data_IF_389590335955
#
_entry.id   IF_389590335955
#
_cell.length_a   1.000
_cell.length_b   1.000
_cell.length_c   1.000
_cell.angle_alpha   90.00
_cell.angle_beta   90.00
_cell.angle_gamma   90.00
#
_symmetry.space_group_name_H-M   'P 1'
#
loop_
_entity.id
_entity.type
_entity.pdbx_description
1 polymer ?
#
# COMPACT_ATOMS: atom_id res chain seq x y z
N UNK A 1 -9.80 5.62 3.69
CA UNK A 1 -8.68 6.80 3.38
C UNK A 1 -9.08 7.33 2.39
N UNK A 2 -10.45 7.29 1.55
CA UNK A 2 -11.28 8.03 0.63
C UNK A 2 -11.26 9.36 1.15
N UNK A 3 -12.05 9.68 2.74
CA UNK A 3 -12.48 10.60 2.96
C UNK A 3 -11.04 10.87 3.96
N UNK A 4 -10.21 10.34 4.43
CA UNK A 4 -9.45 11.21 4.96
C UNK A 4 -8.79 11.50 4.29
N UNK A 5 -8.19 11.38 2.86
CA UNK A 5 -7.28 12.08 2.35
C UNK A 5 -7.84 13.04 1.71
N UNK A 6 -9.09 13.03 1.10
CA UNK A 6 -9.61 14.09 0.39
C UNK A 6 -10.00 15.34 1.82
N UNK A 7 -10.18 15.18 2.70
CA UNK A 7 -10.66 16.17 3.88
C UNK A 7 -9.35 16.60 4.40
N UNK A 8 -8.20 15.76 4.46
CA UNK A 8 -7.20 16.54 4.27
C UNK A 8 -6.92 17.68 3.65
N UNK A 9 -6.75 17.25 2.34
CA UNK A 9 -6.45 17.65 1.29
C UNK A 9 -7.46 19.44 1.55
N UNK A 10 -8.64 19.31 1.61
CA UNK A 10 -9.65 19.93 1.35
C UNK A 10 -8.81 21.10 3.17
N UNK A 11 -8.59 20.42 3.55
CA UNK A 11 -7.90 21.76 4.66
C UNK A 11 -7.36 22.25 4.61
N UNK A 12 -5.85 21.39 4.14
CA UNK A 12 -4.77 22.60 3.63
C UNK A 12 -4.86 23.74 2.37
N UNK A 13 -6.46 22.58 1.40
CA UNK A 13 -5.74 23.55 0.05
C UNK A 13 -7.54 24.38 -0.70
N UNK A 14 -8.69 24.11 0.14
CA UNK A 14 -9.83 24.48 0.54
C UNK A 14 -10.08 25.83 0.77
N UNK A 15 -10.10 26.99 0.36
CA UNK A 15 -10.92 28.45 1.37
C UNK A 15 -12.56 28.31 1.88
N UNK A 16 -12.53 27.87 2.56
CA UNK A 16 -13.80 27.64 3.39
C UNK A 16 -14.85 28.88 3.35
N UNK A 17 -14.55 29.99 3.12
CA UNK A 17 -15.06 31.32 3.24
C UNK A 17 -16.12 30.96 1.61
N UNK A 18 -14.78 31.25 0.59
CA UNK A 18 -15.32 31.07 -1.35
C UNK A 18 -15.77 29.92 -1.14
N UNK A 19 -15.42 28.86 -0.95
CA UNK A 19 -15.20 27.00 -1.14
C UNK A 19 -14.53 27.06 -2.31
N UNK A 20 -13.73 27.62 -2.86
CA UNK A 20 -12.47 27.56 -4.04
C UNK A 20 -10.86 27.01 -3.27
N UNK A 21 -10.31 26.46 -4.98
CA UNK A 21 -9.39 26.01 -4.55
C UNK A 21 -7.98 27.28 -4.20
N UNK A 22 -7.37 27.33 -2.84
CA UNK A 22 -6.76 28.55 -2.85
C UNK A 22 -5.51 28.60 -3.80
N UNK A 23 -5.07 29.51 -4.08
CA UNK A 23 -4.08 29.98 -5.02
C UNK A 23 -2.59 29.14 -5.02
N UNK A 24 -2.47 29.26 -3.42
CA UNK A 24 -1.18 29.09 -2.77
C UNK A 24 -1.33 27.46 -2.60
N UNK A 25 -1.09 26.29 -3.40
CA UNK A 25 -1.18 25.30 -2.91
C UNK A 25 -0.12 24.79 -1.94
N UNK A 26 -0.81 24.22 -1.01
CA UNK A 26 0.17 23.05 0.03
C UNK A 26 0.32 21.81 -0.05
N UNK A 27 1.47 21.19 -0.36
CA UNK A 27 1.63 20.06 -0.84
C UNK A 27 1.88 18.92 0.25
N UNK A 28 1.12 17.86 0.99
CA UNK A 28 1.13 17.60 1.90
C UNK A 28 2.48 16.38 2.24
N UNK A 29 3.21 15.92 3.31
CA UNK A 29 3.58 14.46 3.12
C UNK A 29 2.69 13.99 4.20
N UNK A 30 2.13 12.26 3.48
CA UNK A 30 1.33 11.70 4.49
C UNK A 30 2.32 10.63 4.32
N UNK A 31 1.86 9.83 5.75
CA UNK A 31 2.80 8.76 5.84
C UNK A 31 2.15 7.94 6.65
N UNK A 32 1.58 6.49 6.29
CA UNK A 32 0.56 5.57 7.22
C UNK A 32 1.76 4.90 7.55
N UNK A 33 1.69 4.30 8.98
CA UNK A 33 2.62 3.79 9.54
C UNK A 33 1.38 2.40 10.12
N UNK A 34 1.75 0.91 9.75
CA UNK A 34 0.89 0.58 9.91
C UNK A 34 1.44 -1.55 10.35
N UNK A 35 0.69 -2.00 9.97
CA UNK A 35 0.81 -4.02 10.29
C UNK A 35 0.85 -4.23 9.09
N UNK A 36 1.60 -5.29 8.46
CA UNK A 36 1.04 -6.46 7.68
C UNK A 36 1.10 -7.72 7.63
N UNK A 37 0.65 -8.72 6.95
CA UNK A 37 1.52 -10.14 6.60
C UNK A 37 2.56 -10.59 5.80
N UNK A 38 3.77 -10.86 5.99
CA UNK A 38 4.36 -11.27 4.68
C UNK A 38 4.47 -12.77 3.79
N UNK A 39 4.16 -12.22 2.25
CA UNK A 39 4.26 -13.76 1.88
C UNK A 39 5.40 -14.21 1.09
N UNK A 40 6.34 -13.64 1.58
CA UNK A 40 8.24 -14.48 1.23
C UNK A 40 8.69 -14.69 2.07
N UNK A 41 9.12 -15.98 1.85
CA UNK A 41 9.74 -16.75 3.34
C UNK A 41 11.31 -16.04 4.30
N UNK A 42 11.51 -15.10 2.97
CA UNK A 42 12.98 -14.49 3.47
C UNK A 42 12.43 -13.17 4.00
N UNK A 43 11.36 -13.06 4.50
CA UNK A 43 10.90 -11.96 5.33
C UNK A 43 10.11 -12.25 6.54
N UNK A 44 10.56 -11.95 7.64
CA UNK A 44 10.69 -12.55 8.93
C UNK A 44 9.58 -11.49 10.06
N UNK A 45 9.49 -11.86 11.03
CA UNK A 45 8.04 -10.98 12.20
C UNK A 45 8.97 -10.28 12.19
N UNK A 46 8.94 -8.45 12.30
CA UNK A 46 9.48 -7.77 13.05
C UNK A 46 10.32 -7.08 12.07
N UNK A 47 10.28 -6.82 10.87
CA UNK A 47 11.15 -6.65 10.20
C UNK A 47 10.20 -4.96 9.59
N UNK A 48 10.26 -4.12 9.20
CA UNK A 48 9.80 -2.64 8.51
C UNK A 48 9.65 -3.00 6.67
N UNK A 49 8.84 -3.29 6.67
CA UNK A 49 8.88 -2.92 4.84
C UNK A 49 7.68 -1.81 4.50
N UNK A 50 8.71 -1.09 3.51
CA UNK A 50 8.11 0.12 3.18
C UNK A 50 7.91 0.02 1.55
N UNK A 51 6.35 0.37 1.29
CA UNK A 51 5.95 -0.01 0.15
C UNK A 51 6.12 0.79 -1.21
N UNK A 52 7.39 0.49 -1.56
CA UNK A 52 7.69 1.10 -2.76
C UNK A 52 6.70 1.24 -3.76
N UNK A 53 5.96 -0.06 -3.94
CA UNK A 53 5.09 0.18 -4.91
C UNK A 53 3.86 -0.10 -4.61
N UNK A 54 2.87 0.05 -4.43
CA UNK A 54 0.97 -0.58 -3.56
C UNK A 54 0.19 -0.87 -5.00
N UNK A 55 0.10 -2.20 -4.75
CA UNK A 55 -1.17 -3.17 -5.50
C UNK A 55 -2.25 -2.88 -4.85
N UNK A 56 -3.40 -2.06 -5.65
CA UNK A 56 -4.99 -1.95 -4.92
C UNK A 56 -5.90 -3.34 -5.62
N UNK A 57 -6.63 -3.72 -5.00
CA UNK A 57 -6.90 -4.94 -4.98
C UNK A 57 -8.79 -4.15 -5.05
N UNK A 58 -8.90 -2.99 -4.37
CA UNK A 58 -10.11 -2.28 -4.15
C UNK A 58 -10.71 -1.35 -5.23
N UNK A 59 -10.07 -1.28 -6.27
CA UNK A 59 -10.45 -0.68 -7.68
C UNK A 59 -11.00 0.94 -7.43
N UNK A 60 -10.23 1.72 -6.50
CA UNK A 60 -11.01 2.78 -5.88
C UNK A 60 -10.85 3.97 -7.17
N UNK A 61 -9.43 3.73 -7.25
CA UNK A 61 -8.66 4.65 -8.54
C UNK A 61 -9.50 4.73 -9.69
N UNK A 62 -10.51 3.68 -10.10
CA UNK A 62 -11.22 3.71 -11.23
C UNK A 62 -12.20 4.25 -11.38
N UNK A 63 -12.52 5.17 -10.10
CA UNK A 63 -13.90 6.18 -10.09
C UNK A 63 -12.82 7.56 -10.27
N UNK A 64 -12.02 7.75 -10.46
CA UNK A 64 -11.24 9.20 -10.36
C UNK A 64 -10.90 9.40 -11.74
N UNK A 65 -10.56 10.52 -12.12
CA UNK A 65 -10.07 11.17 -13.11
C UNK A 65 -8.60 11.25 -13.09
N UNK A 66 -7.99 10.48 -14.57
CA UNK A 66 -6.67 10.62 -13.96
C UNK A 66 -5.78 9.90 -13.55
N UNK A 67 -6.26 8.11 -13.30
CA UNK A 67 -5.55 7.36 -12.63
C UNK A 67 -4.53 6.78 -13.52
N UNK A 68 -4.82 6.73 -15.11
CA UNK A 68 -3.58 6.04 -15.94
C UNK A 68 -2.53 6.90 -15.72
N UNK A 69 -2.58 8.03 -14.99
CA UNK A 69 -1.22 8.99 -15.00
C UNK A 69 -0.39 8.75 -14.03
N UNK A 70 -1.14 8.39 -13.06
CA UNK A 70 -0.19 7.55 -12.03
C UNK A 70 -0.33 6.41 -11.09
N UNK A 71 -0.55 5.31 -12.54
CA UNK A 71 -0.46 3.80 -12.22
C UNK A 71 0.46 3.39 -13.08
N UNK A 72 0.86 2.60 -12.82
CA UNK A 72 1.79 1.07 -13.53
C UNK A 72 0.95 0.60 -14.25
N UNK A 73 0.92 0.74 -16.00
CA UNK A 73 0.03 0.30 -16.51
C UNK A 73 0.53 -1.14 -16.85
N UNK A 74 1.82 -0.64 -17.13
CA UNK A 74 2.64 -2.33 -17.48
C UNK A 74 2.69 -3.48 -16.18
N UNK A 75 3.19 -2.94 -15.20
CA UNK A 75 3.10 -4.02 -14.30
C UNK A 75 1.12 -4.43 -14.04
N UNK A 76 0.56 -3.53 -14.61
CA UNK A 76 -0.82 -4.37 -14.15
C UNK A 76 -1.17 -4.90 -15.12
N UNK A 77 -0.83 -4.94 -16.53
CA UNK A 77 -1.04 -5.90 -17.62
C UNK A 77 0.06 -7.34 -17.20
N UNK A 78 1.04 -7.15 -16.58
CA UNK A 78 1.85 -8.55 -16.44
C UNK A 78 1.31 -9.17 -15.44
N UNK A 79 0.73 -8.96 -14.12
CA UNK A 79 -0.19 -8.75 -13.02
C UNK A 79 -1.17 -9.49 -13.71
N UNK A 80 -1.88 -8.94 -14.33
CA UNK A 80 -3.19 -9.87 -14.53
C UNK A 80 -3.16 -10.64 -15.31
N UNK A 81 -1.98 -10.89 -16.27
CA UNK A 81 -1.59 -11.81 -16.87
C UNK A 81 -1.42 -13.49 -16.33
N UNK A 82 0.05 -13.24 -15.40
CA UNK A 82 0.25 -13.51 -14.70
C UNK A 82 -0.56 -14.66 -13.48
N UNK A 83 -1.38 -14.05 -13.15
CA UNK A 83 -2.63 -14.31 -11.85
C UNK A 83 -3.72 -14.78 -12.51
N UNK A 84 -4.13 -14.87 -14.06
CA UNK A 84 -5.55 -14.95 -14.53
C UNK A 84 -5.97 -14.37 -13.76
N UNK A 85 -5.87 -13.18 -13.77
CA UNK A 85 -7.04 -12.43 -13.07
C UNK A 85 -8.52 -12.62 -13.03
N UNK A 86 -8.99 -12.51 -12.23
CA UNK A 86 -10.64 -13.02 -12.52
C UNK A 86 -11.39 -11.61 -12.67
N UNK A 87 -12.07 -11.31 -14.25
CA UNK A 87 -12.80 -10.41 -14.85
C UNK A 87 -13.97 -10.29 -13.89
N UNK A 88 -14.19 -10.48 -13.15
CA UNK A 88 -15.33 -9.94 -12.44
C UNK A 88 -15.11 -9.14 -10.88
N UNK A 89 -13.37 -9.76 -10.65
CA UNK A 89 -12.94 -8.58 -9.43
C UNK A 89 -12.82 -7.31 -10.12
N UNK A 90 -12.59 -6.09 -9.07
CA UNK A 90 -12.11 -5.04 -9.42
C UNK A 90 -10.44 -5.17 -10.46
N UNK A 91 -10.59 -4.56 -11.13
CA UNK A 91 -9.10 -4.31 -11.87
C UNK A 91 -7.72 -3.98 -11.12
N UNK A 92 -6.63 -4.81 -10.80
CA UNK A 92 -5.53 -4.33 -10.06
C UNK A 92 -4.92 -3.17 -10.81
N UNK A 93 -4.74 -2.43 -9.24
CA UNK A 93 -3.81 -0.83 -9.83
C UNK A 93 -2.53 -1.12 -9.07
N UNK A 94 -1.56 -0.64 -9.19
CA UNK A 94 0.07 -0.39 -9.29
C UNK A 94 -0.12 0.94 -9.15
N UNK A 95 0.57 1.67 -7.88
CA UNK A 95 1.32 3.04 -7.60
C UNK A 95 2.22 2.99 -6.90
N UNK A 96 3.19 3.72 -6.85
CA UNK A 96 4.41 4.08 -6.65
C UNK A 96 4.47 4.75 -5.25
N UNK A 97 4.90 4.74 -4.24
CA UNK A 97 5.32 5.85 -3.19
C UNK A 97 6.24 6.94 -3.59
N UNK A 98 5.89 8.01 -2.80
CA UNK A 98 6.33 8.95 -3.05
C UNK A 98 8.55 9.04 -3.00
N UNK A 99 9.31 9.19 -3.77
CA UNK A 99 10.45 8.89 -4.54
C UNK A 99 11.38 9.76 -2.92
N UNK A 100 10.79 10.92 -2.38
CA UNK A 100 11.87 11.74 -1.71
C UNK A 100 11.40 11.38 -0.09
N UNK A 101 10.26 10.99 -0.07
CA UNK A 101 10.16 9.86 1.19
C UNK A 101 10.71 8.72 1.40
N UNK A 102 10.77 8.15 0.16
CA UNK A 102 11.65 6.51 0.08
C UNK A 102 12.90 6.80 0.61
N UNK A 103 13.31 7.55 -0.25
CA UNK A 103 14.92 7.94 -0.20
C UNK A 103 14.83 8.65 2.22
N UNK A 104 14.00 8.75 2.54
CA UNK A 104 14.61 9.20 4.13
C UNK A 104 14.71 7.97 4.51
N UNK A 105 14.15 6.90 4.05
CA UNK A 105 13.53 4.95 5.11
C UNK A 105 14.58 4.58 3.94
N UNK A 106 15.02 4.59 2.67
CA UNK A 106 15.60 3.02 2.41
C UNK A 106 17.10 2.23 3.17
N UNK A 107 17.77 3.26 3.61
CA UNK A 107 18.85 2.62 4.35
C UNK A 107 17.86 1.73 5.75
N UNK A 108 16.66 1.68 6.01
CA UNK A 108 16.05 1.28 7.64
C UNK A 108 15.15 0.38 7.12
N UNK A 109 14.72 0.35 6.15
CA UNK A 109 13.76 -0.91 5.57
C UNK A 109 13.66 -1.87 4.48
N UNK A 110 12.85 -2.80 4.44
CA UNK A 110 12.83 -3.12 3.10
C UNK A 110 11.99 -2.61 2.45
N UNK A 111 12.08 -2.74 1.38
CA UNK A 111 11.39 -2.30 -0.19
C UNK A 111 10.90 -3.48 -0.84
N UNK A 112 9.37 -3.26 -1.39
CA UNK A 112 8.84 -4.13 -2.04
C UNK A 112 7.15 -3.68 -2.79
N UNK A 113 6.85 -4.69 -3.08
CA UNK A 113 5.29 -4.77 -3.59
C UNK A 113 4.47 -4.87 -2.53
N UNK A 114 4.10 -4.42 -2.08
CA UNK A 114 2.52 -4.17 -0.71
C UNK A 114 1.43 -4.28 -1.42
N UNK A 115 0.55 -5.47 -1.23
CA UNK A 115 -1.16 -5.49 -1.32
C UNK A 115 -1.48 -4.77 -0.65
N UNK A 116 -2.77 -3.95 -0.92
CA UNK A 116 -3.67 -3.27 -0.27
C UNK A 116 -5.15 -4.27 -0.96
N UNK A 117 -5.61 -5.24 -0.07
CA UNK A 117 -6.94 -6.15 0.01
C UNK A 117 -8.09 -5.48 0.45
N UNK A 118 -9.18 -5.56 -0.30
CA UNK A 118 -10.01 -4.85 0.58
C UNK A 118 -11.03 -5.71 1.62
N UNK A 119 -10.51 -6.93 1.85
CA UNK A 119 -10.60 -7.52 3.29
C UNK A 119 -10.05 -8.55 3.50
N UNK A 120 -10.26 -9.08 4.67
CA UNK A 120 -9.55 -9.67 5.29
C UNK A 120 -9.03 -10.97 5.27
N UNK A 121 -10.32 -11.86 4.80
CA UNK A 121 -10.97 -13.15 4.17
C UNK A 121 -10.02 -13.76 2.63
N UNK A 122 -11.10 -13.03 2.28
CA UNK A 122 -10.95 -13.92 0.84
C UNK A 122 -10.25 -13.46 0.22
N UNK A 123 -9.88 -11.86 -0.33
CA UNK A 123 -8.88 -11.08 -0.79
C UNK A 123 -7.50 -11.64 -0.62
N UNK A 124 -7.42 -11.84 0.94
CA UNK A 124 -6.16 -12.30 1.20
C UNK A 124 -5.84 -13.40 1.28
N UNK A 125 -7.01 -14.96 0.81
CA UNK A 125 -6.59 -16.06 0.61
C UNK A 125 -6.82 -17.07 2.06
N UNK A 126 -7.49 -16.13 2.61
CA UNK A 126 -8.23 -16.79 4.07
C UNK A 126 -9.68 -17.26 4.07
N UNK A 127 -10.19 -17.98 4.07
CA UNK A 127 -11.41 -18.34 4.91
C UNK A 127 -12.20 -19.51 5.70
N UNK A 128 -12.91 -19.14 6.48
CA UNK A 128 -13.69 -20.14 7.61
C UNK A 128 -14.83 -21.06 6.76
N UNK A 129 -15.94 -20.82 6.31
CA UNK A 129 -17.06 -21.23 5.79
C UNK A 129 -17.09 -20.99 4.15
N UNK A 130 -17.25 -19.72 3.73
CA UNK A 130 -16.92 -19.06 2.51
C UNK A 130 -15.52 -19.17 1.84
N UNK A 131 -15.39 -19.58 0.35
CA UNK A 131 -13.91 -20.18 0.08
C UNK A 131 -13.94 -19.21 -1.06
N UNK A 132 -12.79 -18.50 -0.98
CA UNK A 132 -12.15 -17.92 -1.80
C UNK A 132 -12.92 -18.25 -3.38
N UNK A 133 -12.88 -17.46 -4.45
CA UNK A 133 -13.44 -17.61 -5.81
C UNK A 133 -11.40 -18.87 -6.38
N UNK A 134 -10.76 -17.60 -6.34
CA UNK A 134 -9.29 -18.52 -6.38
C UNK A 134 -9.02 -19.16 -5.33
N UNK A 135 -8.30 -20.26 -4.75
CA UNK A 135 -7.86 -21.16 -3.99
C UNK A 135 -5.96 -20.78 -3.89
N UNK A 136 -6.02 -20.78 -5.13
CA UNK A 136 -4.18 -20.32 -5.71
C UNK A 136 -3.67 -18.92 -5.97
N UNK A 137 -4.65 -18.50 -5.69
CA UNK A 137 -4.24 -16.91 -5.73
C UNK A 137 -3.39 -16.45 -4.96
N UNK A 138 -2.79 -17.12 -3.93
CA UNK A 138 -1.68 -17.08 -3.15
C UNK A 138 -0.61 -17.09 -3.59
N UNK A 139 -0.69 -18.44 -4.00
CA UNK A 139 0.70 -18.97 -4.94
C UNK A 139 1.04 -18.43 -6.04
N UNK A 140 -0.22 -17.83 -6.74
CA UNK A 140 0.69 -16.99 -7.60
C UNK A 140 1.26 -15.80 -7.42
N UNK A 141 0.50 -14.85 -6.65
CA UNK A 141 0.81 -14.00 -6.21
C UNK A 141 2.16 -14.00 -5.86
N UNK A 142 2.44 -14.74 -4.72
CA UNK A 142 4.24 -15.15 -3.98
C UNK A 142 5.08 -15.22 -5.37
N UNK A 143 4.63 -16.22 -6.46
CA UNK A 143 5.73 -16.37 -7.34
C UNK A 143 5.20 -15.40 -8.26
N UNK A 144 5.32 -14.29 -8.44
CA UNK A 144 5.01 -12.99 -9.50
C UNK A 144 6.19 -12.48 -9.28
N UNK A 145 6.74 -12.05 -10.33
CA UNK A 145 8.01 -10.70 -10.94
C UNK A 145 7.52 -10.17 -12.00
N UNK A 146 8.71 -8.92 -11.65
CA UNK A 146 8.45 -7.87 -12.66
C UNK A 146 10.04 -7.44 -12.62
N UNK A 147 10.79 -7.79 -13.21
CA UNK A 147 12.05 -7.37 -12.77
C UNK A 147 12.62 -8.05 -11.62
N UNK A 148 13.34 -7.22 -10.93
CA UNK A 148 13.70 -7.75 -9.35
C UNK A 148 12.63 -7.22 -8.47
N UNK A 149 11.64 -6.56 -9.14
CA UNK A 149 10.17 -6.89 -7.99
C UNK A 149 9.73 -7.68 -7.66
N UNK A 150 9.15 -7.64 -6.32
CA UNK A 150 7.83 -9.21 -5.80
C UNK A 150 7.22 -8.16 -5.11
N UNK A 151 5.89 -9.32 -4.92
CA UNK A 151 4.99 -8.58 -3.65
C UNK A 151 5.82 -9.61 -2.29
N UNK A 152 5.86 -8.45 -0.88
CA UNK A 152 6.41 -8.64 -0.30
C UNK A 152 5.68 -9.32 0.90
N UNK A 153 4.45 -8.33 1.08
CA UNK A 153 3.27 -8.65 1.99
C UNK A 153 2.00 -7.72 1.40
N UNK A 154 1.23 -7.96 2.62
CA UNK A 154 -0.30 -7.82 2.33
C UNK A 154 -0.74 -6.66 3.54
N UNK A 155 -1.30 -5.71 3.09
CA UNK A 155 -2.19 -5.08 4.29
C UNK A 155 -3.72 -4.11 3.61
N UNK A 156 -4.03 -2.83 3.55
CA UNK A 156 -5.79 -3.01 3.33
C UNK A 156 -5.66 -1.38 3.25
N UNK A 157 -4.93 -0.46 2.92
CA UNK A 157 -5.29 0.64 3.09
C UNK A 157 -3.76 1.79 1.55
N UNK A 158 -2.44 1.18 1.69
CA UNK A 158 -1.79 1.63 0.78
C UNK A 158 -1.45 2.19 -0.40
N UNK A 159 -2.75 1.36 -0.90
CA UNK A 159 -2.57 1.96 -2.70
C UNK A 159 -3.69 3.16 -2.96
N UNK A 160 -4.97 2.83 -2.07
CA UNK A 160 -5.53 4.42 -1.73
C UNK A 160 -5.35 5.32 -1.27
N UNK A 161 -3.85 5.05 -0.05
CA UNK A 161 -3.37 6.29 -0.04
C UNK A 161 -2.69 7.04 -1.25
N UNK A 162 -1.98 6.01 -1.74
CA UNK A 162 -0.93 6.33 -2.19
C UNK A 162 -1.03 7.17 -3.44
N UNK A 163 -2.47 6.96 -4.34
CA UNK A 163 -2.89 6.70 -5.65
C UNK A 163 -3.54 8.12 -5.03
N UNK A 164 -4.61 8.69 -4.67
CA UNK A 164 -5.24 9.58 -4.03
C UNK A 164 -4.28 10.71 -3.54
N UNK A 165 -2.80 10.47 -2.88
CA UNK A 165 -2.37 11.73 -2.88
C UNK A 165 -1.68 12.33 -4.23
N UNK A 166 -1.03 11.22 -4.81
CA UNK A 166 -0.21 11.31 -6.19
C UNK A 166 -1.35 11.80 -7.15
N UNK A 167 -3.11 11.56 -7.34
CA UNK A 167 -3.69 12.61 -7.80
C UNK A 167 -3.97 13.89 -7.49
N UNK A 168 -4.02 14.23 -6.25
CA UNK A 168 -4.02 15.38 -5.82
C UNK A 168 -2.94 16.39 -5.64
N UNK A 169 -1.70 15.87 -5.85
CA UNK A 169 -0.11 16.54 -5.69
C UNK A 169 0.53 16.56 -4.71
N UNK A 170 0.10 15.29 -3.93
CA UNK A 170 0.51 15.27 -2.31
C UNK A 170 1.51 14.12 -2.50
N UNK A 171 2.50 13.76 -1.16
CA UNK A 171 3.43 13.05 -1.49
C UNK A 171 3.06 12.00 -0.05
N UNK A 172 2.93 10.73 -0.98
CA UNK A 172 2.69 9.01 0.26
C UNK A 172 3.42 7.93 -0.12
N UNK A 173 3.48 7.72 1.23
CA UNK A 173 4.22 6.58 1.47
C UNK A 173 3.42 5.66 2.45
N UNK A 174 3.35 4.25 2.47
CA UNK A 174 2.73 3.10 3.38
C UNK A 174 4.27 2.39 4.30
N UNK A 175 4.22 2.45 5.14
CA UNK A 175 5.22 1.70 5.93
C UNK A 175 4.74 0.58 6.69
N UNK A 176 4.79 -0.24 6.99
CA UNK A 176 4.42 -1.47 8.23
C UNK A 176 5.40 -2.51 8.80
N UNK A 177 5.78 -2.68 9.81
CA UNK A 177 5.76 -3.78 10.22
C UNK A 177 5.15 -4.96 10.15
N UNK A 178 6.01 -6.19 10.49
CA UNK A 178 5.51 -7.17 9.72
C UNK A 178 5.22 -8.30 10.85
N UNK A 179 3.59 -8.39 11.19
CA UNK A 179 3.16 -8.93 12.39
C UNK A 179 2.66 -10.57 12.10
N UNK A 180 2.62 -10.58 10.78
CA UNK A 180 2.81 -12.31 10.31
C UNK A 180 3.39 -13.04 9.79
N UNK A 181 4.29 -14.21 9.28
CA UNK A 181 4.50 -14.85 8.17
C UNK A 181 3.39 -16.23 7.66
N UNK A 182 3.55 -15.38 6.32
CA UNK A 182 1.93 -16.14 6.21
C UNK A 182 2.74 -17.73 5.31
N UNK A 183 3.51 -17.84 4.97
CA UNK A 183 4.23 -18.90 3.99
C UNK A 183 4.59 -19.62 5.76
N UNK A 184 5.32 -19.73 6.78
CA UNK A 184 5.61 -20.03 8.22
C UNK A 184 4.55 -20.67 8.74
N UNK A 185 2.90 -19.77 8.69
CA UNK A 185 1.85 -19.71 9.56
C UNK A 185 3.00 -18.93 10.85
N UNK A 186 3.36 -18.59 11.08
CA UNK A 186 4.05 -17.92 12.43
C UNK A 186 3.23 -16.02 12.41
N UNK A 187 2.59 -15.93 13.59
CA UNK A 187 1.92 -15.00 13.74
C UNK A 187 2.46 -14.52 15.44
N UNK A 188 3.34 -13.05 14.99
CA UNK A 188 2.98 -12.58 16.69
C UNK A 188 2.05 -12.02 17.55
N UNK A 189 1.50 -12.08 18.56
CA UNK A 189 0.40 -11.66 19.32
C UNK A 189 0.86 -10.88 20.47
N UNK A 190 2.16 -10.67 20.46
CA UNK A 190 2.78 -9.27 20.90
C UNK A 190 3.74 -8.48 20.31
N UNK A 191 2.77 -7.81 19.03
CA UNK A 191 3.55 -6.79 17.95
C UNK A 191 3.77 -5.60 18.11
N UNK A 192 3.11 -5.42 19.54
CA UNK A 192 3.41 -4.01 20.00
C UNK A 192 5.12 -3.20 20.33
N UNK A 193 5.92 -4.00 20.70
CA UNK A 193 7.60 -3.45 20.75
C UNK A 193 7.75 -3.18 19.10
N UNK A 194 7.72 -4.09 18.26
CA UNK A 194 7.67 -3.66 16.56
C UNK A 194 7.15 -2.38 16.10
N UNK A 195 6.00 -2.13 16.51
CA UNK A 195 5.23 -1.12 16.17
C UNK A 195 5.71 0.24 16.64
N UNK A 196 6.13 -0.05 17.96
CA UNK A 196 6.24 1.54 19.00
C UNK A 196 8.42 1.46 17.93
N UNK A 197 8.81 0.78 17.87
CA UNK A 197 10.03 1.02 17.55
C UNK A 197 9.67 1.58 15.69
N UNK A 198 9.47 1.15 15.02
CA UNK A 198 8.91 1.40 13.41
C UNK A 198 8.51 2.96 13.52
N UNK A 199 7.51 3.37 14.69
CA UNK A 199 7.03 4.85 14.86
C UNK A 199 8.56 5.49 15.79
N UNK A 200 9.19 5.62 16.31
CA UNK A 200 10.37 5.77 16.64
C UNK A 200 11.03 6.56 15.59
N UNK A 201 11.41 5.30 14.84
CA UNK A 201 12.49 5.51 13.78
C UNK A 201 11.81 6.40 12.52
N UNK A 202 10.43 6.42 11.99
CA UNK A 202 9.55 6.82 11.84
C UNK A 202 9.68 8.78 11.61
N UNK A 203 9.56 8.69 13.09
CA UNK A 203 9.34 9.95 13.47
C UNK A 203 10.65 10.16 13.57
N UNK A 204 11.84 10.07 13.84
CA UNK A 204 12.93 10.40 13.75
C UNK A 204 13.04 11.10 11.78
N UNK A 205 13.24 10.23 11.33
CA UNK A 205 13.72 10.53 10.06
C UNK A 205 12.42 11.37 9.41
N UNK A 206 10.97 11.36 9.52
CA UNK A 206 10.74 12.34 9.28
C UNK A 206 10.99 14.08 10.04
N UNK A 207 11.23 13.92 11.05
CA UNK A 207 11.53 15.36 11.76
C UNK A 207 12.86 16.09 10.87
N UNK A 208 13.78 15.40 9.93
CA UNK A 208 14.34 16.03 9.32
C UNK A 208 13.88 16.52 7.76
N UNK A 209 12.59 16.86 7.75
CA UNK A 209 12.25 17.40 6.69
C UNK A 209 11.55 18.67 7.16
#
# INVERSE_FOLDING_TARGET
IDIAVTELDALANIDFESRQVKENFRRLNLVRLGTSGAIQQDIEVGEVVFSRTSLGFDGLLSYYEGRDAVCDLELERAFVEHTAWYDKLPAPYFVDADEELFDLFKDSVREGITIAAPGFYAPQGRWVRLRPHDMHLNEKIESFRFGERRITNFEMEGSALQGLARLMGHRAATICTIIAQRVAKDACTDYKPFVRRMIEMALDKLSTL
#
